data_IF_779322433463
#
_entry.id   IF_779322433463
#
_cell.length_a   1.000
_cell.length_b   1.000
_cell.length_c   1.000
_cell.angle_alpha   90.00
_cell.angle_beta   90.00
_cell.angle_gamma   90.00
#
_symmetry.space_group_name_H-M   'P 1'
#
loop_
_entity.id
_entity.type
_entity.pdbx_description
1 polymer ?
#
# COMPACT_ATOMS: atom_id res chain seq x y z
N UNK A 1 -18.11 15.23 -16.61
CA UNK A 1 -16.51 16.05 -17.04
C UNK A 1 -15.61 15.50 -17.02
N UNK A 2 -14.78 15.58 -18.23
CA UNK A 2 -13.18 15.22 -17.65
C UNK A 2 -12.22 15.83 -17.22
N UNK A 3 -11.50 15.46 -16.50
CA UNK A 3 -10.76 16.73 -16.39
C UNK A 3 -9.63 15.63 -17.02
N UNK A 4 -8.65 16.65 -17.66
CA UNK A 4 -7.62 16.53 -18.39
C UNK A 4 -6.35 16.48 -17.65
N UNK A 5 -4.93 16.15 -17.82
CA UNK A 5 -3.92 16.67 -16.82
C UNK A 5 -3.55 17.44 -16.94
N UNK A 6 -2.92 18.19 -16.16
CA UNK A 6 -2.56 19.80 -16.14
C UNK A 6 -1.17 19.90 -15.96
N UNK A 7 -0.55 21.14 -17.14
CA UNK A 7 0.61 21.13 -17.17
C UNK A 7 0.95 22.75 -17.28
N UNK A 8 2.32 23.12 -17.13
CA UNK A 8 2.80 24.46 -17.45
C UNK A 8 3.99 24.13 -18.38
N UNK A 9 3.52 24.92 -19.61
CA UNK A 9 4.50 25.01 -20.38
C UNK A 9 5.81 25.80 -20.07
N UNK A 10 7.05 25.14 -20.39
CA UNK A 10 8.17 26.25 -19.95
C UNK A 10 9.12 27.11 -20.59
N UNK A 11 8.54 26.90 -21.79
CA UNK A 11 9.21 27.80 -23.02
C UNK A 11 8.68 28.12 -24.28
N UNK A 12 7.66 27.10 -24.96
CA UNK A 12 6.76 27.72 -25.92
C UNK A 12 5.24 28.04 -25.43
N UNK A 13 4.48 28.02 -26.92
CA UNK A 13 2.76 28.59 -26.45
C UNK A 13 2.44 27.48 -26.77
N UNK A 14 1.63 27.14 -26.09
CA UNK A 14 0.72 26.21 -25.97
C UNK A 14 -0.51 27.05 -26.75
N UNK A 15 -1.23 25.88 -28.10
CA UNK A 15 -2.52 26.41 -28.62
C UNK A 15 -3.13 25.30 -29.03
N UNK A 16 -4.37 25.80 -29.43
CA UNK A 16 -5.41 25.15 -29.45
C UNK A 16 -4.76 23.93 -31.07
N UNK A 17 -5.54 22.93 -30.93
CA UNK A 17 -5.31 21.94 -32.56
C UNK A 17 -4.37 21.34 -32.58
N UNK A 18 -3.05 21.69 -31.72
CA UNK A 18 -1.33 20.82 -31.65
C UNK A 18 -1.77 19.63 -31.27
N UNK A 19 -0.53 18.63 -32.34
CA UNK A 19 -0.71 17.33 -31.86
C UNK A 19 0.92 17.14 -31.56
N UNK A 20 0.60 15.63 -30.44
CA UNK A 20 1.58 15.35 -30.09
C UNK A 20 1.69 13.91 -29.81
N UNK A 21 2.88 13.39 -29.40
CA UNK A 21 3.29 12.42 -29.61
C UNK A 21 4.51 12.05 -28.22
N UNK A 22 3.41 11.74 -26.69
CA UNK A 22 4.07 11.39 -25.94
C UNK A 22 5.38 10.47 -26.16
N UNK A 23 6.20 10.32 -25.30
CA UNK A 23 6.93 8.94 -25.27
C UNK A 23 6.59 7.93 -24.26
N UNK A 24 6.01 6.85 -24.93
CA UNK A 24 4.90 5.58 -24.61
C UNK A 24 3.68 6.25 -24.43
N UNK A 25 3.00 6.77 -25.19
CA UNK A 25 1.84 7.45 -25.62
C UNK A 25 1.26 6.94 -26.49
N UNK A 26 0.10 7.07 -26.99
CA UNK A 26 -0.24 7.22 -28.11
C UNK A 26 -0.68 8.77 -28.77
N UNK A 27 -0.54 9.06 -30.24
CA UNK A 27 -0.26 10.63 -30.62
C UNK A 27 -2.43 11.16 -30.11
N UNK A 28 -1.89 12.09 -29.39
CA UNK A 28 -3.01 13.55 -28.36
C UNK A 28 -3.31 14.47 -29.67
N UNK A 29 -4.24 14.78 -29.76
CA UNK A 29 -4.62 16.42 -30.50
C UNK A 29 -5.50 16.45 -29.33
N UNK A 30 -4.80 18.11 -29.38
CA UNK A 30 -5.70 18.95 -27.97
C UNK A 30 -6.81 19.50 -28.52
N UNK A 31 -7.80 19.02 -27.96
CA UNK A 31 -8.85 19.42 -28.09
C UNK A 31 -9.50 20.43 -27.74
N UNK A 32 -9.15 21.06 -26.65
CA UNK A 32 -9.81 21.98 -25.79
C UNK A 32 -8.42 22.07 -24.82
N UNK A 33 -8.00 23.30 -24.57
CA UNK A 33 -7.32 24.40 -23.46
C UNK A 33 -8.10 24.72 -22.66
N UNK A 34 -7.99 24.55 -21.09
CA UNK A 34 -8.38 24.89 -20.25
C UNK A 34 -7.64 25.59 -19.04
N UNK A 35 -7.89 26.77 -18.80
CA UNK A 35 -7.18 27.66 -17.25
C UNK A 35 -7.54 26.89 -16.21
N UNK A 36 -7.08 27.10 -14.57
CA UNK A 36 -7.25 26.90 -14.21
C UNK A 36 -9.06 27.39 -13.28
N UNK A 37 -9.70 28.02 -13.59
CA UNK A 37 -11.02 28.32 -13.59
C UNK A 37 -11.98 27.30 -14.17
N UNK A 38 -11.28 26.23 -14.96
CA UNK A 38 -11.99 25.82 -16.20
C UNK A 38 -12.56 26.42 -17.58
N UNK A 39 -11.86 27.47 -17.33
CA UNK A 39 -12.52 28.20 -18.85
C UNK A 39 -11.69 28.10 -20.10
N UNK A 40 -12.17 27.89 -21.22
CA UNK A 40 -11.99 27.52 -22.17
C UNK A 40 -10.82 29.11 -22.79
N UNK A 41 -9.69 28.41 -23.27
CA UNK A 41 -8.36 29.09 -24.07
C UNK A 41 -7.76 28.98 -25.20
N UNK A 42 -7.76 29.75 -25.63
CA UNK A 42 -7.05 29.65 -27.45
C UNK A 42 -5.84 28.94 -27.16
N UNK A 43 -4.96 30.17 -26.42
CA UNK A 43 -3.54 29.73 -26.22
C UNK A 43 -3.17 30.15 -24.64
N UNK A 44 -2.24 29.92 -24.33
CA UNK A 44 -1.35 29.67 -23.35
C UNK A 44 0.19 29.97 -23.15
N UNK A 45 0.78 31.82 -22.74
CA UNK A 45 2.09 31.54 -22.93
C UNK A 45 3.21 30.97 -21.70
N UNK A 46 4.48 30.90 -22.02
CA UNK A 46 5.02 30.03 -20.88
C UNK A 46 4.86 30.79 -19.43
N UNK A 47 5.30 29.89 -18.89
CA UNK A 47 4.94 28.95 -17.52
C UNK A 47 3.34 29.64 -16.67
N UNK A 48 2.16 29.98 -17.73
CA UNK A 48 1.05 29.35 -17.78
C UNK A 48 0.43 27.98 -17.44
N UNK A 49 -0.21 27.57 -16.43
CA UNK A 49 -0.54 26.48 -16.51
C UNK A 49 -1.94 26.29 -16.91
N UNK A 50 -1.82 25.38 -17.88
CA UNK A 50 -2.90 25.08 -18.43
C UNK A 50 -3.76 23.50 -18.20
N UNK A 51 -4.57 22.96 -18.88
CA UNK A 51 -5.44 21.95 -18.66
C UNK A 51 -5.67 21.42 -20.21
N UNK A 52 -4.67 20.38 -20.32
CA UNK A 52 -5.10 19.63 -21.61
C UNK A 52 -6.23 18.43 -22.07
N UNK A 53 -7.24 18.37 -23.07
CA UNK A 53 -8.29 17.98 -22.95
C UNK A 53 -8.07 16.88 -24.42
N UNK A 54 -8.41 15.98 -24.40
CA UNK A 54 -7.93 15.07 -25.63
C UNK A 54 -7.30 13.71 -25.32
N UNK A 55 -6.65 13.43 -24.32
CA UNK A 55 -5.66 12.08 -24.01
C UNK A 55 -6.73 11.02 -24.05
N UNK A 56 -6.24 9.93 -24.55
CA UNK A 56 -6.58 8.97 -24.33
C UNK A 56 -6.62 7.78 -23.18
N UNK A 57 -5.65 8.08 -23.11
CA UNK A 57 -4.77 7.59 -21.46
C UNK A 57 -3.72 8.56 -21.06
N UNK A 58 -3.69 8.67 -19.95
CA UNK A 58 -2.73 9.31 -18.69
C UNK A 58 -1.51 9.35 -18.57
N UNK A 59 -0.57 10.45 -18.99
CA UNK A 59 1.28 10.15 -18.88
C UNK A 59 1.22 9.54 -17.42
N UNK A 60 2.40 9.39 -17.01
CA UNK A 60 2.63 8.99 -15.57
C UNK A 60 3.56 10.33 -15.08
N UNK A 61 3.54 10.63 -14.03
CA UNK A 61 3.57 11.88 -13.24
C UNK A 61 5.46 11.73 -13.20
N UNK A 62 6.06 12.82 -13.54
CA UNK A 62 7.27 13.69 -13.37
C UNK A 62 7.95 13.68 -14.80
N UNK A 63 7.17 12.52 -15.89
CA UNK A 63 7.62 12.37 -17.07
C UNK A 63 7.28 13.88 -18.12
N UNK A 64 6.88 14.72 -17.58
CA UNK A 64 6.36 16.46 -17.71
C UNK A 64 7.78 16.92 -18.36
N UNK A 65 9.26 16.70 -17.06
CA UNK A 65 10.63 17.36 -17.18
C UNK A 65 11.13 16.77 -18.85
N UNK A 66 10.66 15.73 -19.09
CA UNK A 66 10.90 15.77 -20.75
C UNK A 66 10.02 15.84 -22.25
N UNK A 67 8.64 16.21 -22.12
CA UNK A 67 7.19 16.56 -22.59
C UNK A 67 7.71 17.74 -23.42
N UNK A 68 7.81 19.27 -22.32
CA UNK A 68 8.89 19.97 -22.99
C UNK A 68 10.19 20.12 -24.11
N UNK A 69 10.88 19.29 -23.52
CA UNK A 69 12.06 18.85 -24.81
C UNK A 69 12.05 18.17 -26.03
N UNK A 70 10.74 17.41 -25.93
CA UNK A 70 10.39 16.66 -26.76
C UNK A 70 9.13 16.59 -27.53
N UNK A 71 8.52 17.74 -27.08
CA UNK A 71 7.58 18.49 -28.23
C UNK A 71 8.24 18.55 -29.52
N UNK A 72 8.03 17.81 -30.38
CA UNK A 72 7.80 17.98 -32.09
C UNK A 72 6.42 18.35 -31.95
N UNK A 73 5.63 19.80 -31.58
CA UNK A 73 4.94 20.20 -32.28
C UNK A 73 4.86 19.54 -33.65
N UNK A 74 3.79 18.52 -34.20
CA UNK A 74 4.43 18.17 -35.38
C UNK A 74 2.91 19.03 -35.48
N UNK A 75 3.19 19.67 -36.72
CA UNK A 75 1.79 20.42 -37.20
C UNK A 75 1.10 19.43 -37.80
N UNK A 76 1.26 18.44 -37.97
CA UNK A 76 0.55 17.40 -38.34
C UNK A 76 0.60 16.20 -38.05
N UNK A 77 -1.09 15.68 -37.76
CA UNK A 77 -1.13 14.23 -36.91
C UNK A 77 -0.53 13.13 -37.48
N UNK A 78 -0.32 13.08 -39.00
CA UNK A 78 0.56 11.78 -39.62
C UNK A 78 1.84 11.71 -38.75
N UNK A 79 3.10 13.04 -38.82
CA UNK A 79 3.67 12.64 -38.17
C UNK A 79 3.66 12.41 -36.86
N UNK A 80 2.70 12.72 -36.08
CA UNK A 80 3.08 12.43 -34.42
C UNK A 80 2.21 11.10 -34.78
N UNK A 81 1.50 10.44 -35.23
CA UNK A 81 1.68 8.52 -35.34
C UNK A 81 2.58 8.00 -36.00
N UNK A 82 4.09 8.64 -37.08
CA UNK A 82 4.95 7.87 -37.13
C UNK A 82 5.85 7.74 -36.21
N UNK A 83 6.12 8.98 -35.32
CA UNK A 83 6.63 8.90 -34.58
C UNK A 83 6.45 7.79 -33.21
N UNK A 84 5.27 8.28 -32.90
CA UNK A 84 4.38 6.99 -31.67
C UNK A 84 4.88 5.66 -32.09
N UNK A 85 4.25 5.08 -33.75
CA UNK A 85 4.64 3.78 -34.18
C UNK A 85 6.12 3.55 -34.26
N UNK A 86 6.81 4.63 -34.43
CA UNK A 86 8.31 4.07 -34.09
C UNK A 86 9.35 3.88 -32.35
N UNK A 87 8.32 4.30 -31.85
CA UNK A 87 8.36 4.73 -30.60
C UNK A 87 8.09 3.13 -29.76
N UNK A 88 6.87 2.79 -30.41
CA UNK A 88 6.10 1.16 -29.75
C UNK A 88 6.99 0.23 -30.28
N UNK A 89 7.75 0.17 -31.51
CA UNK A 89 8.33 -0.93 -32.00
C UNK A 89 9.85 -1.23 -31.24
N UNK A 90 9.89 0.08 -31.10
CA UNK A 90 11.47 0.29 -30.71
C UNK A 90 11.19 -0.28 -28.91
N UNK A 91 10.64 0.09 -28.43
CA UNK A 91 9.50 -0.47 -27.27
C UNK A 91 9.61 -2.04 -26.95
N UNK A 92 9.00 -2.31 -27.87
CA UNK A 92 8.61 -4.11 -28.14
C UNK A 92 9.87 -4.73 -28.76
N UNK A 93 10.60 -3.87 -28.97
CA UNK A 93 11.87 -4.80 -29.67
C UNK A 93 12.68 -4.93 -28.27
N UNK A 94 12.68 -4.16 -27.27
CA UNK A 94 13.73 -3.39 -26.26
C UNK A 94 12.88 -5.11 -25.02
N UNK A 95 11.84 -5.21 -25.19
CA UNK A 95 11.10 -6.13 -24.60
C UNK A 95 11.37 -7.24 -24.26
N UNK A 96 11.14 -7.66 -25.67
CA UNK A 96 11.12 -8.98 -26.65
C UNK A 96 12.89 -9.58 -26.37
N UNK A 97 14.12 -8.16 -26.01
CA UNK A 97 15.21 -8.85 -26.26
C UNK A 97 15.50 -8.88 -24.70
N UNK A 98 14.79 -8.45 -23.61
CA UNK A 98 15.00 -8.14 -22.46
C UNK A 98 14.22 -9.54 -22.31
N UNK A 99 13.32 -10.00 -22.54
CA UNK A 99 12.74 -11.63 -22.81
C UNK A 99 13.56 -12.87 -22.78
N UNK A 100 14.19 -12.74 -24.16
CA UNK A 100 14.75 -13.37 -24.83
C UNK A 100 15.82 -13.87 -23.22
N UNK A 101 16.95 -12.47 -23.25
CA UNK A 101 18.19 -12.93 -22.17
C UNK A 101 17.62 -13.26 -20.77
N UNK A 102 16.12 -12.87 -20.32
CA UNK A 102 15.85 -13.64 -19.08
C UNK A 102 15.37 -15.30 -18.76
N UNK A 103 14.62 -15.50 -20.18
CA UNK A 103 14.89 -16.89 -20.43
C UNK A 103 15.72 -17.72 -20.73
N UNK A 104 17.05 -17.34 -21.75
CA UNK A 104 18.23 -17.90 -21.70
C UNK A 104 19.11 -17.87 -20.37
N UNK A 105 19.05 -17.13 -19.65
CA UNK A 105 19.53 -17.15 -17.75
C UNK A 105 18.78 -18.23 -17.52
N UNK A 106 17.65 -18.72 -17.66
CA UNK A 106 16.76 -19.46 -16.66
C UNK A 106 17.15 -20.96 -17.37
N UNK A 107 17.56 -20.87 -18.64
CA UNK A 107 18.00 -22.21 -19.17
C UNK A 107 18.69 -22.38 -19.05
N UNK A 108 20.23 -21.23 -18.98
CA UNK A 108 21.36 -21.56 -18.46
C UNK A 108 21.57 -22.26 -16.74
N UNK A 109 20.52 -21.66 -16.00
CA UNK A 109 20.61 -22.55 -15.11
C UNK A 109 19.85 -24.03 -14.63
N UNK A 110 18.73 -24.27 -15.63
CA UNK A 110 18.29 -25.58 -15.72
C UNK A 110 19.06 -26.85 -16.30
N UNK A 111 19.92 -26.15 -17.26
CA UNK A 111 20.87 -27.24 -17.97
C UNK A 111 22.35 -26.71 -16.82
N UNK A 112 22.43 -28.08 -15.65
CA UNK A 112 23.76 -28.55 -15.20
C UNK A 112 23.72 -29.64 -15.38
N UNK A 113 23.08 -30.08 -16.01
CA UNK A 113 23.16 -31.73 -16.58
C UNK A 113 23.34 -31.95 -17.76
N UNK A 114 24.40 -32.01 -18.77
CA UNK A 114 24.10 -32.00 -20.00
C UNK A 114 23.26 -32.93 -20.52
N UNK A 115 22.82 -34.12 -19.42
CA UNK A 115 22.13 -35.43 -20.42
C UNK A 115 20.71 -35.23 -20.57
N UNK A 116 19.85 -34.02 -20.46
CA UNK A 116 18.51 -33.61 -20.35
C UNK A 116 18.19 -33.12 -21.66
N UNK A 117 19.29 -31.92 -21.92
CA UNK A 117 18.78 -31.23 -23.15
C UNK A 117 18.42 -32.23 -24.89
N UNK A 118 18.65 -33.29 -24.75
CA UNK A 118 18.61 -34.00 -25.70
C UNK A 118 17.15 -34.85 -26.04
N UNK A 119 16.27 -35.39 -25.48
CA UNK A 119 14.79 -35.23 -25.19
C UNK A 119 14.15 -34.55 -24.91
N UNK A 120 14.21 -33.23 -25.40
CA UNK A 120 12.91 -31.75 -25.73
C UNK A 120 12.98 -31.99 -27.17
N UNK A 121 11.94 -32.52 -27.74
CA UNK A 121 10.90 -32.13 -29.42
C UNK A 121 10.12 -31.05 -28.78
N UNK A 122 10.30 -29.94 -29.90
CA UNK A 122 9.82 -28.76 -29.80
C UNK A 122 8.48 -28.91 -30.37
N UNK A 123 7.88 -29.39 -29.65
CA UNK A 123 6.49 -29.19 -29.22
C UNK A 123 5.38 -28.10 -29.99
N UNK A 124 5.05 -27.44 -31.41
CA UNK A 124 4.57 -26.66 -31.93
C UNK A 124 3.44 -26.42 -30.97
N UNK A 125 2.87 -25.21 -30.53
CA UNK A 125 2.23 -24.05 -30.04
C UNK A 125 1.31 -24.19 -31.08
N UNK A 126 0.11 -24.92 -30.53
CA UNK A 126 -1.55 -24.87 -31.64
C UNK A 126 -1.88 -23.89 -30.29
N UNK A 127 -2.50 -22.79 -31.20
CA UNK A 127 -3.48 -21.53 -30.28
C UNK A 127 -4.45 -22.12 -30.30
N UNK A 128 -5.34 -23.07 -29.98
CA UNK A 128 -6.35 -22.85 -29.72
C UNK A 128 -7.22 -21.48 -29.20
N UNK A 129 -8.03 -21.40 -30.32
CA UNK A 129 -8.98 -19.89 -30.21
C UNK A 129 -10.24 -20.43 -29.28
N UNK A 130 -10.47 -21.24 -28.16
CA UNK A 130 -11.27 -21.24 -27.39
C UNK A 130 -11.35 -20.17 -26.21
N UNK A 131 -11.82 -19.40 -26.84
CA UNK A 131 -12.09 -18.11 -25.93
C UNK A 131 -13.45 -17.93 -25.05
N UNK A 132 -13.78 -18.69 -23.90
CA UNK A 132 -14.77 -18.18 -22.50
C UNK A 132 -14.70 -19.58 -21.68
N UNK A 133 -13.97 -19.68 -20.99
CA UNK A 133 -13.80 -19.73 -19.43
C UNK A 133 -12.17 -19.39 -18.75
N UNK A 134 -11.30 -18.67 -19.57
CA UNK A 134 -9.90 -18.04 -19.12
C UNK A 134 -10.46 -17.24 -17.34
N UNK A 135 -10.57 -17.95 -16.33
CA UNK A 135 -10.94 -17.49 -15.36
C UNK A 135 -10.67 -15.63 -15.08
N UNK A 136 -11.40 -14.74 -15.09
CA UNK A 136 -11.28 -13.40 -14.72
C UNK A 136 -10.06 -13.28 -13.70
N UNK A 137 -9.47 -14.07 -13.08
CA UNK A 137 -8.53 -14.16 -12.34
C UNK A 137 -6.68 -14.10 -12.80
N UNK A 138 -7.24 -14.77 -14.45
CA UNK A 138 -6.12 -15.42 -15.49
C UNK A 138 -6.23 -14.01 -16.07
N UNK A 139 -7.28 -13.22 -16.04
CA UNK A 139 -7.32 -11.45 -16.60
C UNK A 139 -6.14 -10.78 -15.94
N UNK A 140 -6.80 -10.61 -14.52
CA UNK A 140 -6.18 -9.83 -13.50
C UNK A 140 -4.65 -10.23 -13.05
N UNK A 141 -4.36 -11.43 -13.48
CA UNK A 141 -3.29 -12.42 -12.61
C UNK A 141 -3.48 -12.15 -10.84
N UNK A 142 -4.74 -12.19 -10.81
CA UNK A 142 -5.06 -12.33 -8.68
C UNK A 142 -4.43 -13.59 -8.45
N UNK A 143 -4.07 -13.52 -7.47
CA UNK A 143 -3.52 -14.72 -6.89
C UNK A 143 -4.48 -15.02 -5.79
N UNK A 144 -4.89 -16.74 -5.36
CA UNK A 144 -5.54 -17.56 -5.03
C UNK A 144 -5.09 -17.73 -3.35
N UNK A 145 -3.38 -17.69 -3.20
CA UNK A 145 -3.05 -17.61 -1.77
C UNK A 145 -4.09 -17.31 -0.90
N UNK A 146 -4.70 -17.35 0.15
CA UNK A 146 -4.66 -16.88 1.18
C UNK A 146 -4.15 -15.89 2.19
N UNK A 147 -3.19 -15.52 1.52
CA UNK A 147 -2.53 -14.83 2.45
C UNK A 147 -1.78 -13.72 1.58
N UNK A 148 -2.32 -13.48 0.44
CA UNK A 148 -2.11 -12.42 -0.55
C UNK A 148 -3.34 -11.84 -0.85
N UNK A 149 -3.34 -10.49 -0.40
CA UNK A 149 -4.35 -9.45 -0.41
C UNK A 149 -4.08 -8.48 -1.86
N UNK A 150 -5.22 -8.91 -2.70
CA UNK A 150 -5.20 -8.43 -3.84
C UNK A 150 -6.06 -7.29 -3.92
N UNK A 151 -5.32 -5.60 -4.55
CA UNK A 151 -5.50 -4.89 -4.29
C UNK A 151 -5.86 -4.02 -5.67
N UNK A 152 -6.97 -3.20 -5.80
CA UNK A 152 -7.13 -2.35 -6.79
C UNK A 152 -6.98 -0.99 -6.44
N UNK A 153 -6.33 -0.12 -6.74
CA UNK A 153 -6.08 1.40 -6.49
C UNK A 153 -7.08 2.16 -7.46
N UNK A 154 -7.58 3.11 -7.24
CA UNK A 154 -8.66 3.89 -7.71
C UNK A 154 -8.74 5.78 -7.24
N UNK A 155 -8.50 6.42 -7.86
CA UNK A 155 -8.23 7.75 -7.66
C UNK A 155 -8.38 8.97 -8.12
N UNK A 156 -8.92 10.16 -7.81
CA UNK A 156 -9.18 11.26 -8.52
C UNK A 156 -7.77 11.41 -9.55
N UNK A 157 -6.64 11.61 -9.32
CA UNK A 157 -5.50 11.64 -9.81
C UNK A 157 -4.33 10.88 -9.61
N UNK A 158 -3.62 10.73 -10.77
CA UNK A 158 -2.53 9.82 -10.85
C UNK A 158 -1.38 10.34 -9.84
N UNK A 159 -1.26 11.33 -9.17
CA UNK A 159 -0.53 11.66 -7.66
C UNK A 159 -1.17 11.23 -6.59
N UNK A 160 -2.48 11.10 -5.91
CA UNK A 160 -2.92 10.28 -5.29
C UNK A 160 -2.64 8.81 -5.54
N UNK A 161 -2.77 8.31 -6.10
CA UNK A 161 -2.47 6.78 -6.73
C UNK A 161 -0.81 6.26 -6.02
N UNK A 162 -0.19 7.71 -7.23
CA UNK A 162 1.52 7.10 -6.51
C UNK A 162 1.62 7.28 -4.66
N UNK A 163 0.87 8.19 -4.17
CA UNK A 163 0.88 8.49 -2.96
C UNK A 163 0.06 6.82 -2.12
N UNK A 164 -0.73 6.45 -2.52
CA UNK A 164 -1.68 5.51 -2.13
C UNK A 164 -0.64 4.33 -2.16
N UNK A 165 0.16 4.33 -2.83
CA UNK A 165 0.80 3.19 -3.72
C UNK A 165 2.60 2.84 -2.91
N UNK A 166 3.26 4.32 -2.74
CA UNK A 166 4.23 4.64 -1.55
C UNK A 166 3.57 4.41 -0.18
N UNK A 167 2.22 4.41 0.33
CA UNK A 167 1.79 4.35 1.47
C UNK A 167 1.80 2.65 1.49
N UNK A 168 1.16 2.25 0.74
CA UNK A 168 1.08 0.96 0.65
C UNK A 168 2.60 0.13 0.55
N UNK A 169 3.34 0.48 0.44
CA UNK A 169 4.83 -0.15 0.22
C UNK A 169 5.19 -0.04 1.84
N UNK A 170 5.21 0.80 2.16
CA UNK A 170 5.28 1.28 3.82
C UNK A 170 4.72 0.43 4.99
N UNK A 171 3.81 -0.24 4.38
CA UNK A 171 2.89 -0.86 5.48
C UNK A 171 4.03 -2.18 6.00
N UNK A 172 4.61 -2.33 7.49
CA UNK A 172 5.14 -3.63 7.34
C UNK A 172 4.35 -4.53 7.74
N UNK A 173 4.03 -5.44 7.56
CA UNK A 173 3.30 -6.63 8.21
C UNK A 173 4.43 -7.72 8.49
N UNK A 174 3.71 -7.72 10.49
CA UNK A 174 4.80 -8.94 11.20
C UNK A 174 4.90 -10.24 10.66
N UNK A 175 5.87 -10.54 10.24
CA UNK A 175 6.44 -11.91 10.08
C UNK A 175 5.92 -12.31 8.81
N UNK A 176 5.65 -11.59 8.02
CA UNK A 176 5.47 -12.08 6.49
C UNK A 176 3.94 -12.96 6.03
N UNK A 177 3.34 -12.76 6.93
CA UNK A 177 1.72 -13.73 7.46
C UNK A 177 0.84 -12.85 6.13
N UNK A 178 0.78 -11.67 5.90
CA UNK A 178 -0.19 -11.78 4.76
C UNK A 178 0.93 -10.58 3.42
N UNK A 179 0.90 -10.63 2.22
CA UNK A 179 1.48 -10.04 1.43
C UNK A 179 0.08 -9.13 0.56
N UNK A 180 0.42 -7.77 0.31
CA UNK A 180 -0.24 -6.88 -0.74
C UNK A 180 0.15 -6.87 -1.75
N UNK A 181 -0.80 -7.47 -3.06
CA UNK A 181 -0.18 -7.44 -3.95
C UNK A 181 -1.69 -6.22 -4.95
N UNK A 182 -0.53 -5.42 -5.43
CA UNK A 182 -1.14 -4.35 -6.33
C UNK A 182 -1.59 -4.74 -7.75
N UNK A 183 -3.04 -5.26 -7.69
CA UNK A 183 -3.48 -5.57 -9.39
C UNK A 183 -3.79 -4.84 -10.36
N UNK A 184 -4.17 -3.73 -9.91
CA UNK A 184 -4.28 -2.48 -10.85
C UNK A 184 -4.58 -1.16 -9.86
N UNK A 185 -4.18 -0.26 -10.94
CA UNK A 185 -4.45 1.00 -10.43
C UNK A 185 -4.82 2.17 -11.75
N UNK A 186 -5.63 2.52 -11.45
CA UNK A 186 -6.35 3.87 -12.40
C UNK A 186 -7.17 5.20 -12.23
N UNK A 187 -7.54 5.93 -12.60
CA UNK A 187 -8.33 7.25 -12.71
C UNK A 187 -9.75 6.91 -12.63
N UNK A 188 -10.44 7.63 -11.74
CA UNK A 188 -12.11 8.00 -11.60
C UNK A 188 -12.77 7.03 -11.11
N UNK A 189 -14.01 7.01 -10.94
CA UNK A 189 -14.81 6.76 -10.14
C UNK A 189 -15.19 4.64 -9.96
N UNK A 190 -15.02 4.28 -8.74
CA UNK A 190 -15.10 3.06 -8.90
C UNK A 190 -17.01 2.37 -9.16
N UNK A 191 -17.25 2.10 -10.47
CA UNK A 191 -18.45 1.46 -10.90
C UNK A 191 -18.44 0.19 -11.05
N UNK A 192 -20.00 -0.28 -10.68
CA UNK A 192 -20.84 -1.72 -10.65
C UNK A 192 -20.24 -2.49 -11.09
N UNK A 193 -19.35 -2.48 -12.18
CA UNK A 193 -19.18 -3.41 -12.75
C UNK A 193 -17.82 -3.34 -12.81
N UNK A 194 -16.82 -2.43 -12.43
CA UNK A 194 -15.48 -2.88 -11.60
C UNK A 194 -15.94 -3.85 -10.17
N UNK A 195 -16.88 -3.53 -9.53
CA UNK A 195 -16.88 -4.09 -8.32
C UNK A 195 -17.40 -5.62 -8.77
N UNK A 196 -18.25 -5.77 -9.76
CA UNK A 196 -18.49 -7.22 -10.39
C UNK A 196 -17.23 -8.09 -10.74
N UNK A 197 -15.98 -7.19 -11.40
CA UNK A 197 -15.09 -7.60 -12.28
C UNK A 197 -13.96 -8.16 -11.16
N UNK A 198 -14.10 -7.68 -9.85
CA UNK A 198 -13.32 -7.60 -8.52
C UNK A 198 -13.78 -8.83 -7.36
N UNK A 199 -14.73 -9.39 -7.76
CA UNK A 199 -15.67 -10.00 -6.86
C UNK A 199 -15.37 -11.47 -6.66
N UNK A 200 -13.92 -11.14 -6.04
CA UNK A 200 -13.11 -12.41 -5.94
C UNK A 200 -12.65 -12.73 -3.88
N UNK A 201 -12.37 -13.76 -3.67
CA UNK A 201 -11.57 -13.47 -2.32
C UNK A 201 -10.45 -12.97 -1.84
N UNK A 202 -10.41 -12.23 -0.83
CA UNK A 202 -9.13 -11.41 -0.47
C UNK A 202 -8.89 -10.53 -2.10
N UNK A 203 -10.18 -9.53 -2.24
CA UNK A 203 -9.94 -8.92 -3.07
C UNK A 203 -10.33 -7.41 -2.52
N UNK A 204 -9.63 -6.39 -2.35
CA UNK A 204 -9.95 -5.12 -1.92
C UNK A 204 -9.72 -4.20 -2.72
N UNK A 205 -10.73 -2.48 -2.79
CA UNK A 205 -11.06 -1.64 -3.74
C UNK A 205 -10.39 -0.31 -2.91
N UNK A 206 -9.42 0.23 -3.01
CA UNK A 206 -9.01 1.25 -2.15
C UNK A 206 -9.23 2.66 -3.40
N UNK A 207 -10.69 3.37 -2.75
CA UNK A 207 -10.59 4.68 -3.39
C UNK A 207 -10.70 6.06 -2.66
N UNK A 208 -9.89 6.62 -3.42
CA UNK A 208 -9.03 7.73 -2.48
C UNK A 208 -9.90 9.39 -3.72
N UNK A 209 -10.88 10.23 -2.89
CA UNK A 209 -11.71 11.07 -3.27
C UNK A 209 -12.17 11.27 -4.41
N UNK A 210 -12.94 9.95 -4.68
CA UNK A 210 -13.47 9.61 -5.61
C UNK A 210 -14.81 9.14 -5.24
N UNK A 211 -15.90 9.79 -6.01
CA UNK A 211 -17.45 9.81 -5.61
C UNK A 211 -17.55 8.07 -6.05
N UNK A 212 -18.14 7.52 -4.70
CA UNK A 212 -19.30 5.99 -4.37
C UNK A 212 -20.78 6.52 -4.38
N UNK A 213 -21.33 5.79 -5.57
CA UNK A 213 -22.61 5.84 -5.55
C UNK A 213 -22.74 5.07 -4.34
N UNK A 214 -24.06 5.16 -3.80
CA UNK A 214 -24.51 4.57 -2.49
C UNK A 214 -25.31 3.37 -2.92
N UNK A 215 -24.76 2.46 -2.89
CA UNK A 215 -25.05 0.96 -3.25
C UNK A 215 -24.42 0.28 -2.17
N UNK A 216 -25.50 -0.98 -1.66
CA UNK A 216 -24.95 -1.75 -0.85
C UNK A 216 -23.96 -3.41 -1.41
N UNK A 217 -22.87 -2.57 -1.07
CA UNK A 217 -21.74 -3.53 -1.31
C UNK A 217 -21.49 -4.49 -0.73
N UNK A 218 -22.34 -4.41 0.50
CA UNK A 218 -22.56 -5.90 1.83
C UNK A 218 -22.27 -6.97 1.17
N UNK A 219 -22.98 -6.96 0.45
CA UNK A 219 -23.11 -8.67 -0.52
C UNK A 219 -22.45 -8.91 -1.17
N UNK A 220 -20.98 -8.82 -1.20
CA UNK A 220 -20.09 -8.76 -2.39
C UNK A 220 -19.24 -9.56 -1.72
N UNK A 221 -18.05 -10.36 -2.09
CA UNK A 221 -16.91 -10.88 -1.59
C UNK A 221 -15.88 -9.65 -1.50
N UNK A 222 -15.52 -8.74 -2.74
CA UNK A 222 -15.19 -7.87 -2.35
C UNK A 222 -15.39 -6.51 -1.49
N UNK A 223 -14.07 -6.11 -0.81
CA UNK A 223 -14.24 -4.82 0.40
C UNK A 223 -14.01 -3.75 -0.71
N UNK A 224 -14.97 -2.69 -0.38
CA UNK A 224 -14.47 -1.55 -0.80
C UNK A 224 -14.27 -0.08 0.12
N UNK A 225 -12.93 0.41 0.04
CA UNK A 225 -12.85 1.05 1.24
C UNK A 225 -12.65 2.45 0.18
N UNK A 226 -13.80 3.48 0.96
CA UNK A 226 -13.38 5.12 0.04
C UNK A 226 -13.49 6.11 0.85
N UNK A 227 -12.47 6.92 0.73
CA UNK A 227 -12.45 8.30 1.71
C UNK A 227 -11.57 9.17 1.23
N UNK A 228 -11.96 10.57 1.70
CA UNK A 228 -10.86 11.65 1.02
C UNK A 228 -10.03 12.26 1.77
N UNK A 229 -9.59 11.16 2.53
CA UNK A 229 -8.22 11.39 3.67
C UNK A 229 -7.52 10.76 3.85
N UNK A 230 -6.29 10.43 3.19
CA UNK A 230 -5.77 9.40 2.97
C UNK A 230 -4.95 8.11 4.14
N UNK A 231 -5.45 9.34 5.22
CA UNK A 231 -4.78 8.53 6.71
C UNK A 231 -6.27 7.63 7.04
N UNK A 232 -7.19 7.94 6.82
CA UNK A 232 -8.51 7.28 7.30
C UNK A 232 -8.51 6.50 6.28
N UNK A 233 -8.42 6.18 5.30
CA UNK A 233 -8.51 4.83 3.77
C UNK A 233 -7.40 3.72 4.60
N UNK A 234 -6.21 4.14 5.28
CA UNK A 234 -5.08 3.58 5.44
C UNK A 234 -5.89 3.01 7.06
N UNK A 235 -6.13 3.87 7.80
CA UNK A 235 -6.46 3.25 9.20
C UNK A 235 -7.65 2.23 8.63
N UNK A 236 -8.42 2.62 8.10
CA UNK A 236 -9.87 1.64 7.70
C UNK A 236 -9.01 0.16 6.71
N UNK A 237 -8.04 0.42 5.95
CA UNK A 237 -7.60 -0.72 5.35
C UNK A 237 -6.65 -1.45 6.48
N UNK A 238 -5.94 -0.56 7.46
CA UNK A 238 -5.30 -1.64 8.11
C UNK A 238 -5.72 -2.19 9.50
N UNK A 239 -7.09 -1.31 9.55
CA UNK A 239 -7.77 -2.42 10.86
C UNK A 239 -8.74 -3.64 10.06
N UNK A 240 -8.79 -3.72 8.76
CA UNK A 240 -9.09 -5.03 8.09
C UNK A 240 -7.88 -6.04 7.57
N UNK A 241 -6.57 -5.77 7.86
CA UNK A 241 -5.29 -6.52 7.64
C UNK A 241 -5.09 -6.93 8.90
N UNK A 242 -5.61 -6.41 9.63
CA UNK A 242 -5.57 -6.68 11.57
C UNK A 242 -6.39 -8.00 11.83
N UNK A 243 -7.97 -7.39 11.61
CA UNK A 243 -8.92 -8.73 11.30
C UNK A 243 -8.47 -10.13 10.61
N UNK A 244 -7.58 -9.91 9.49
CA UNK A 244 -6.95 -11.16 8.68
C UNK A 244 -6.12 -11.32 9.79
N UNK A 245 -5.59 -11.08 9.78
CA UNK A 245 -4.07 -11.65 10.53
C UNK A 245 -4.70 -12.48 11.93
N UNK A 246 -3.90 -13.91 11.98
CA UNK A 246 -3.56 -14.64 12.99
C UNK A 246 -3.53 -14.16 14.76
N UNK A 247 -4.35 -14.54 15.58
CA UNK A 247 -4.02 -13.95 16.75
C UNK A 247 -2.61 -14.14 17.47
N UNK A 248 -2.09 -13.28 17.95
CA UNK A 248 -0.91 -13.57 18.69
C UNK A 248 -0.60 -14.16 19.65
N UNK A 249 -0.06 -15.60 19.89
CA UNK A 249 0.38 -16.29 21.51
C UNK A 249 1.07 -15.74 22.17
N UNK A 250 0.38 -14.96 23.32
CA UNK A 250 1.40 -14.77 24.44
C UNK A 250 1.85 -15.81 25.28
N UNK A 251 2.88 -16.19 25.59
CA UNK A 251 3.22 -17.66 26.33
C UNK A 251 3.85 -16.94 28.01
N UNK A 252 3.09 -16.92 28.57
CA UNK A 252 3.72 -16.67 30.09
C UNK A 252 3.68 -17.37 30.64
N UNK A 253 4.84 -17.88 31.20
CA UNK A 253 5.59 -18.99 32.70
C UNK A 253 5.12 -18.07 33.92
N UNK A 254 4.04 -18.85 34.81
CA UNK A 254 3.95 -18.44 35.51
C UNK A 254 4.81 -19.53 36.70
N UNK A 255 5.20 -20.70 36.23
CA UNK A 255 6.06 -20.87 37.61
C UNK A 255 6.56 -22.20 37.45
N UNK A 256 7.66 -22.87 37.68
CA UNK A 256 8.48 -24.11 37.81
C UNK A 256 8.15 -24.91 38.34
N UNK A 257 7.37 -26.09 38.78
CA UNK A 257 7.81 -27.84 39.47
C UNK A 257 8.45 -28.43 38.99
N UNK A 258 9.14 -29.36 39.79
CA UNK A 258 9.87 -30.60 40.12
C UNK A 258 9.39 -31.52 40.30
N UNK A 259 8.94 -32.84 39.67
CA UNK A 259 8.07 -34.17 40.04
C UNK A 259 9.13 -34.96 41.29
N UNK A 260 8.83 -34.94 42.20
CA UNK A 260 9.17 -35.69 43.36
C UNK A 260 8.80 -37.26 43.81
N UNK A 261 7.41 -37.73 43.20
CA UNK A 261 7.43 -38.92 43.42
C UNK A 261 6.17 -39.38 42.56
N UNK A 262 5.50 -39.98 42.25
CA UNK A 262 5.03 -40.85 41.53
C UNK A 262 4.08 -41.82 42.30
N UNK A 263 2.92 -41.50 42.62
CA UNK A 263 1.46 -42.16 42.85
C UNK A 263 0.64 -43.14 42.37
N UNK A 264 0.41 -44.26 41.86
CA UNK A 264 -0.37 -44.95 41.31
C UNK A 264 -1.05 -45.85 42.21
N UNK A 265 -2.42 -45.12 42.07
CA UNK A 265 -3.33 -45.37 42.68
C UNK A 265 -4.24 -46.24 41.62
N UNK A 266 -4.87 -47.88 42.37
CA UNK A 266 -5.39 -48.73 42.19
C UNK A 266 -6.37 -48.35 41.26
N UNK A 267 -6.31 -48.68 39.79
CA UNK A 267 -7.76 -48.13 38.71
C UNK A 267 -7.70 -46.78 38.16
N UNK A 268 -6.71 -46.21 38.52
CA UNK A 268 -6.93 -44.72 38.22
C UNK A 268 -5.49 -44.27 37.97
N UNK A 269 -5.34 -43.02 36.30
CA UNK A 269 -4.10 -42.60 36.48
C UNK A 269 -2.92 -42.23 37.32
N UNK A 270 -1.37 -42.19 36.99
CA UNK A 270 -0.56 -41.99 37.94
C UNK A 270 -0.73 -40.64 37.93
N UNK A 271 -0.58 -40.18 39.70
CA UNK A 271 -0.38 -38.82 40.15
C UNK A 271 0.63 -38.41 40.59
N UNK A 272 1.49 -37.60 39.72
CA UNK A 272 2.98 -37.32 40.71
C UNK A 272 2.26 -36.22 41.50
N UNK A 273 3.58 -36.40 43.17
CA UNK A 273 3.66 -35.27 43.80
C UNK A 273 4.93 -34.06 43.19
N UNK A 274 4.60 -33.09 43.18
CA UNK A 274 5.16 -32.11 42.31
C UNK A 274 5.16 -30.76 43.55
N UNK A 275 7.01 -30.69 43.59
CA UNK A 275 7.35 -29.52 44.43
C UNK A 275 7.42 -28.13 43.17
N UNK A 276 6.28 -27.21 43.94
CA UNK A 276 6.79 -25.91 43.02
C UNK A 276 8.25 -24.78 43.44
N UNK A 277 8.69 -25.30 42.43
CA UNK A 277 10.26 -24.38 43.09
C UNK A 277 10.78 -22.61 42.62
N UNK A 278 9.21 -22.20 41.68
CA UNK A 278 9.62 -20.97 41.82
C UNK A 278 8.04 -21.08 40.85
N UNK A 279 7.55 -19.08 41.55
CA UNK A 279 5.91 -18.70 40.96
C UNK A 279 4.83 -19.23 41.44
N UNK A 280 3.85 -19.89 40.62
CA UNK A 280 2.43 -20.52 40.83
C UNK A 280 1.72 -20.88 40.06
N UNK A 281 1.51 -22.17 40.50
CA UNK A 281 0.31 -23.14 39.34
C UNK A 281 -1.26 -23.00 39.87
N UNK A 282 -1.43 -22.29 38.57
CA UNK A 282 -2.83 -22.33 38.25
C UNK A 282 -3.53 -23.24 37.96
N UNK A 283 -4.57 -23.66 38.54
CA UNK A 283 -5.69 -24.85 38.13
C UNK A 283 -5.93 -24.49 36.47
N UNK A 284 -6.42 -23.55 36.18
CA UNK A 284 -7.08 -23.19 34.89
C UNK A 284 -5.56 -22.91 33.83
N UNK A 285 -4.48 -23.20 34.27
CA UNK A 285 -3.02 -22.72 33.27
C UNK A 285 -3.13 -23.90 32.69
N UNK A 286 -1.41 -23.62 31.42
CA UNK A 286 -1.21 -24.40 30.38
C UNK A 286 -0.39 -25.17 31.07
N UNK A 287 -0.51 -26.62 30.98
CA UNK A 287 0.95 -27.10 31.50
C UNK A 287 1.89 -28.05 30.67
N UNK A 288 2.65 -27.93 30.52
CA UNK A 288 4.08 -28.84 30.11
C UNK A 288 4.95 -29.34 30.42
N UNK A 289 4.73 -30.69 30.63
CA UNK A 289 6.15 -31.45 31.30
C UNK A 289 7.05 -31.61 30.22
N UNK A 290 8.29 -31.20 30.58
CA UNK A 290 9.43 -31.36 29.70
C UNK A 290 10.62 -32.40 30.47
N UNK A 291 11.28 -33.36 30.05
CA UNK A 291 12.17 -34.44 30.50
C UNK A 291 13.39 -34.13 29.44
N UNK A 292 14.88 -33.46 30.38
CA UNK A 292 15.84 -33.51 29.98
C UNK A 292 16.18 -31.82 28.79
N UNK A 293 14.83 -31.21 29.16
CA UNK A 293 14.59 -30.17 27.93
C UNK A 293 13.81 -30.00 27.41
N UNK A 294 13.32 -31.34 26.73
CA UNK A 294 12.40 -31.72 25.73
C UNK A 294 10.76 -31.44 25.89
N UNK A 295 10.03 -31.27 25.88
CA UNK A 295 8.46 -31.01 25.76
C UNK A 295 7.88 -32.38 25.60
N UNK A 296 7.25 -33.67 26.34
CA UNK A 296 7.16 -34.70 26.09
C UNK A 296 5.56 -34.74 26.14
N UNK A 297 5.05 -33.75 27.09
CA UNK A 297 3.32 -32.94 27.30
C UNK A 297 3.09 -31.91 26.99
N UNK A 298 1.76 -32.20 26.78
CA UNK A 298 1.30 -30.17 26.93
C UNK A 298 -0.37 -30.94 27.36
N UNK A 299 -1.16 -29.78 28.20
CA UNK A 299 -2.31 -29.90 28.56
C UNK A 299 -2.96 -28.57 29.48
N UNK A 300 -4.39 -28.56 28.34
CA UNK A 300 -5.13 -27.10 29.33
C UNK A 300 -5.54 -27.70 30.58
N UNK A 301 -5.37 -26.68 31.47
CA UNK A 301 -5.80 -27.13 33.42
C UNK A 301 -5.39 -28.66 33.56
N UNK A 302 -5.25 -28.52 34.69
CA UNK A 302 -4.97 -29.11 35.90
C UNK A 302 -6.15 -29.77 36.99
N UNK A 303 -5.70 -30.96 37.89
CA UNK A 303 -6.68 -30.66 39.23
C UNK A 303 -5.60 -30.78 40.11
N UNK A 304 -5.78 -30.35 41.10
CA UNK A 304 -5.22 -30.36 42.24
C UNK A 304 -5.76 -31.39 43.73
N UNK A 305 -5.60 -32.27 43.77
CA UNK A 305 -5.64 -33.75 44.42
C UNK A 305 -5.82 -33.28 46.04
N UNK A 306 -4.81 -32.71 46.96
CA UNK A 306 -4.15 -32.82 47.98
C UNK A 306 -5.32 -30.95 48.48
N UNK A 307 -5.36 -30.38 47.70
CA UNK A 307 -5.86 -29.08 47.40
C UNK A 307 -6.98 -28.59 46.84
N UNK A 308 -8.42 -28.44 47.83
CA UNK A 308 -9.26 -27.86 46.46
C UNK A 308 -8.94 -26.30 46.13
N UNK A 309 -7.67 -25.71 45.74
CA UNK A 309 -7.61 -24.44 46.01
C UNK A 309 -7.21 -24.14 44.23
N UNK A 310 -7.49 -22.95 43.80
CA UNK A 310 -7.57 -22.90 42.77
C UNK A 310 -6.15 -22.15 42.35
N UNK A 311 -5.12 -21.81 43.12
CA UNK A 311 -3.75 -21.55 42.50
C UNK A 311 -2.65 -22.02 44.08
N UNK A 312 -1.62 -22.82 44.27
CA UNK A 312 -1.04 -23.33 44.72
C UNK A 312 0.73 -22.66 44.22
N UNK A 313 1.08 -21.63 45.44
CA UNK A 313 1.96 -21.14 45.63
C UNK A 313 3.26 -21.95 45.86
N UNK A 314 4.68 -21.16 45.65
CA UNK A 314 6.32 -21.47 45.56
C UNK A 314 6.21 -22.06 46.99
N UNK A 315 6.99 -23.42 47.02
CA UNK A 315 7.23 -23.92 48.03
C UNK A 315 6.37 -25.05 48.87
N UNK A 316 5.08 -25.29 47.99
CA UNK A 316 4.29 -25.76 48.61
C UNK A 316 4.53 -26.80 47.70
N UNK A 317 4.04 -28.41 48.09
CA UNK A 317 4.22 -29.57 47.47
C UNK A 317 2.13 -29.94 47.43
N UNK A 318 2.27 -30.38 46.03
CA UNK A 318 0.78 -30.80 45.91
C UNK A 318 0.90 -31.95 44.90
N UNK A 319 -0.02 -32.87 44.55
CA UNK A 319 -0.69 -33.90 43.76
C UNK A 319 -1.22 -33.41 42.39
N UNK A 320 -0.32 -33.48 41.37
CA UNK A 320 -0.98 -32.83 40.31
C UNK A 320 -1.45 -33.72 39.27
N UNK A 321 -2.91 -33.81 38.77
CA UNK A 321 -3.66 -35.16 38.22
C UNK A 321 -3.47 -33.88 36.67
N UNK A 322 -3.00 -35.28 35.80
CA UNK A 322 -3.19 -34.68 34.72
C UNK A 322 -3.15 -36.23 33.62
N UNK A 323 -3.70 -36.04 32.45
CA UNK A 323 -4.07 -36.88 31.41
C UNK A 323 -2.89 -37.46 31.13
N UNK A 324 -1.53 -37.68 31.71
CA UNK A 324 -0.61 -38.01 31.22
C UNK A 324 0.14 -38.92 32.05
N UNK A 325 0.46 -40.25 31.35
CA UNK A 325 0.98 -41.47 31.82
C UNK A 325 2.59 -41.97 32.23
N UNK A 326 3.30 -41.56 31.38
CA UNK A 326 4.34 -41.37 31.57
C UNK A 326 5.49 -40.56 32.51
N UNK A 327 5.05 -40.60 33.59
CA UNK A 327 5.82 -39.70 34.48
C UNK A 327 7.06 -40.50 35.27
N UNK A 328 8.15 -39.83 34.64
CA UNK A 328 9.65 -39.81 35.61
C UNK A 328 9.61 -39.09 36.96
N UNK A 329 10.64 -39.73 38.04
CA UNK A 329 10.89 -38.54 38.82
C UNK A 329 12.31 -37.91 38.03
N UNK A 330 12.30 -36.53 38.53
CA UNK A 330 12.81 -35.28 37.92
C UNK A 330 12.13 -35.23 36.96
N UNK A 331 11.25 -35.33 36.51
CA UNK A 331 10.48 -34.15 35.31
C UNK A 331 10.04 -33.01 35.90
N UNK A 332 10.22 -31.73 34.60
CA UNK A 332 10.32 -30.80 35.00
C UNK A 332 8.45 -30.06 34.41
N UNK A 333 7.81 -30.17 35.28
CA UNK A 333 6.26 -29.07 34.83
C UNK A 333 6.80 -27.84 35.08
N UNK A 334 6.41 -26.94 33.59
CA UNK A 334 5.88 -25.66 34.07
C UNK A 334 4.38 -25.81 33.43
N UNK A 335 3.96 -23.85 34.26
CA UNK A 335 2.46 -23.37 34.66
C UNK A 335 2.60 -22.56 33.69
N UNK A 336 1.75 -22.40 32.30
CA UNK A 336 1.98 -21.50 31.73
C UNK A 336 0.91 -20.91 30.93
N UNK A 337 0.07 -19.35 31.62
CA UNK A 337 -0.80 -18.36 30.77
C UNK A 337 -0.38 -18.65 28.91
N UNK A 338 -1.37 -18.80 28.57
CA UNK A 338 -1.44 -18.72 26.77
C UNK A 338 -2.70 -17.44 27.23
N UNK A 339 -2.05 -15.99 26.67
CA UNK A 339 -3.14 -15.29 26.17
C UNK A 339 -3.04 -15.08 24.82
N UNK A 340 -3.79 -14.86 24.18
CA UNK A 340 -4.27 -14.06 23.34
C UNK A 340 -4.58 -12.65 22.73
N UNK A 341 -3.77 -12.22 21.95
CA UNK A 341 -3.45 -11.09 21.84
C UNK A 341 -3.59 -10.45 20.24
N UNK A 342 -5.02 -9.44 19.70
CA UNK A 342 -4.90 -9.16 18.35
C UNK A 342 -3.24 -8.74 17.84
N UNK A 343 -2.73 -9.23 16.74
CA UNK A 343 -2.05 -8.76 16.15
C UNK A 343 -2.62 -7.40 15.51
N UNK A 344 -1.23 -6.13 16.12
CA UNK A 344 -1.67 -5.34 15.49
C UNK A 344 -1.20 -4.60 14.60
N UNK A 345 -0.75 -4.27 13.18
CA UNK A 345 -0.06 -3.04 12.49
C UNK A 345 0.50 -1.90 12.23
N UNK A 346 1.73 -2.16 12.40
CA UNK A 346 2.35 -0.52 12.84
C UNK A 346 1.56 0.27 11.23
N UNK A 347 1.19 1.56 11.90
CA UNK A 347 0.38 2.53 10.51
C UNK A 347 2.79 3.06 10.26
N UNK A 348 2.32 3.26 9.25
CA UNK A 348 3.67 3.76 8.64
C UNK A 348 3.80 5.55 8.64
N UNK A 349 5.05 5.32 9.21
CA UNK A 349 5.79 6.58 9.73
C UNK A 349 6.47 7.65 8.30
N UNK A 350 5.33 8.73 8.05
CA UNK A 350 6.08 9.51 7.55
C UNK A 350 7.04 10.75 8.07
N UNK A 351 7.99 10.43 7.87
CA UNK A 351 8.98 11.45 9.04
C UNK A 351 8.99 12.60 7.79
N UNK A 352 7.92 13.23 8.64
CA UNK A 352 8.08 15.10 7.85
C UNK A 352 9.59 15.82 7.86
N UNK A 353 9.70 16.29 6.56
CA UNK A 353 11.04 16.60 6.28
C UNK A 353 11.12 17.60 7.69
N UNK A 354 12.44 17.33 7.98
CA UNK A 354 12.88 18.53 9.19
C UNK A 354 13.01 19.87 8.89
N UNK A 355 13.11 20.48 7.23
CA UNK A 355 12.68 21.72 7.64
C UNK A 355 11.77 22.43 7.55
N UNK A 356 10.67 21.55 7.16
CA UNK A 356 9.23 21.33 7.37
C UNK A 356 8.96 21.89 8.28
N UNK A 357 9.23 20.70 9.68
CA UNK A 357 9.00 20.98 10.89
C UNK A 357 9.66 22.26 11.67
N UNK A 358 10.89 22.26 11.05
CA UNK A 358 11.05 23.58 11.54
C UNK A 358 10.69 24.83 11.31
N UNK A 359 10.08 24.87 10.02
CA UNK A 359 9.24 25.90 9.26
C UNK A 359 7.81 26.17 10.29
N UNK A 360 7.38 25.20 10.59
CA UNK A 360 5.95 25.22 10.78
C UNK A 360 6.22 25.75 12.58
N UNK A 361 7.67 25.33 13.16
CA UNK A 361 7.83 25.87 14.14
C UNK A 361 8.22 27.20 14.80
N UNK A 362 8.52 27.97 13.39
CA UNK A 362 9.47 29.28 13.79
C UNK A 362 7.86 30.36 12.84
N UNK A 363 6.67 29.79 12.88
CA UNK A 363 5.40 30.86 12.40
C UNK A 363 5.05 31.42 14.55
N UNK A 364 5.27 31.94 14.61
CA UNK A 364 4.62 32.93 15.44
C UNK A 364 3.45 33.56 14.81
N UNK A 365 2.71 33.64 15.28
CA UNK A 365 1.39 34.45 14.64
C UNK A 365 1.66 35.93 15.21
N UNK A 366 1.95 36.84 14.27
CA UNK A 366 2.04 38.14 14.50
C UNK A 366 1.42 38.74 15.56
N UNK A 367 1.47 39.23 16.50
CA UNK A 367 0.65 40.11 17.27
C UNK A 367 0.06 41.04 16.57
N UNK A 368 -1.35 41.17 16.54
CA UNK A 368 -2.22 42.28 16.15
C UNK A 368 -1.86 43.48 17.05
N UNK A 369 -0.70 44.08 16.30
CA UNK A 369 -0.44 45.29 16.56
C UNK A 369 -1.50 46.13 16.02
N UNK A 370 -2.43 46.71 16.75
CA UNK A 370 -3.33 47.36 15.86
C UNK A 370 -3.58 48.09 17.62
N UNK A 371 -3.18 49.28 18.16
CA UNK A 371 -3.48 50.44 18.69
C UNK A 371 -4.63 51.28 18.07
N UNK A 372 -6.14 50.68 17.59
CA UNK A 372 -6.94 51.70 17.18
C UNK A 372 -7.01 52.76 18.48
N UNK A 373 -6.47 53.67 18.39
CA UNK A 373 -7.14 54.74 18.37
C UNK A 373 -7.34 56.00 17.86
N UNK A 374 -8.11 56.21 17.67
CA UNK A 374 -8.71 57.28 16.38
C UNK A 374 -8.41 57.82 15.89
N UNK A 375 -8.94 57.04 14.35
CA UNK A 375 -9.03 57.46 13.13
C UNK A 375 -10.26 58.40 12.45
N UNK A 376 -10.65 59.40 11.98
CA UNK A 376 -11.45 59.92 11.68
C UNK A 376 -11.68 59.58 10.29
N UNK A 377 -13.06 59.20 10.22
CA UNK A 377 -13.32 58.46 9.10
C UNK A 377 -13.39 58.77 7.61
N UNK A 378 -12.92 60.54 7.77
CA UNK A 378 -13.04 60.91 6.90
C UNK A 378 -12.09 61.45 5.74
N UNK A 379 -10.24 60.79 5.84
CA UNK A 379 -9.54 60.83 5.04
C UNK A 379 -8.73 59.54 4.53
N UNK A 380 -9.59 59.26 4.27
CA UNK A 380 -9.52 57.92 3.41
C UNK A 380 -9.53 57.95 1.93
N UNK A 381 -8.31 59.20 1.35
CA UNK A 381 -8.27 58.95 0.12
C UNK A 381 -7.54 57.93 -0.43
N UNK A 382 -7.71 56.74 -1.33
CA UNK A 382 -7.14 56.37 -1.74
C UNK A 382 -5.79 56.21 -2.48
N UNK A 383 -4.68 56.02 -2.19
CA UNK A 383 -3.02 55.71 -2.77
C UNK A 383 -3.10 54.29 -2.69
N UNK A 384 -3.66 53.86 -3.85
CA UNK A 384 -2.99 52.32 -4.84
C UNK A 384 -1.84 53.35 -5.38
N UNK A 385 -1.03 52.66 -4.96
CA UNK A 385 0.98 53.56 -5.84
C UNK A 385 1.54 51.89 -5.40
N UNK A 386 1.18 50.52 -6.02
CA UNK A 386 2.59 49.64 -6.99
C UNK A 386 2.96 50.33 -7.86
N UNK A 387 4.80 49.90 -7.41
CA UNK A 387 5.55 50.70 -8.84
C UNK A 387 4.70 49.64 -9.70
N UNK A 388 4.97 50.67 -11.25
CA UNK A 388 4.92 49.85 -12.31
C UNK A 388 6.43 49.69 -13.29
N UNK A 389 6.40 48.96 -13.07
CA UNK A 389 8.06 48.04 -13.57
C UNK A 389 7.55 48.15 -15.29
N UNK A 390 8.19 48.83 -16.40
CA UNK A 390 8.13 48.42 -17.52
C UNK A 390 9.17 47.87 -18.15
N UNK A 391 8.82 46.18 -18.46
CA UNK A 391 10.07 45.37 -19.49
C UNK A 391 10.08 45.65 -20.78
N UNK A 392 10.90 46.34 -21.09
CA UNK A 392 11.92 46.33 -22.34
C UNK A 392 12.46 45.17 -23.18
N UNK A 393 12.52 44.90 -23.82
CA UNK A 393 13.50 43.99 -24.92
C UNK A 393 14.62 44.97 -26.30
N UNK A 394 15.46 44.46 -25.51
CA UNK A 394 17.00 45.37 -26.76
C UNK A 394 17.75 44.23 -27.31
N UNK A 395 18.25 43.73 -27.85
CA UNK A 395 18.87 42.90 -28.71
C UNK A 395 19.11 41.89 -28.11
N UNK A 396 17.75 40.79 -27.75
CA UNK A 396 17.15 39.53 -26.93
C UNK A 396 17.63 39.27 -26.28
N UNK A 397 17.83 40.65 -24.79
CA UNK A 397 17.88 40.78 -23.43
C UNK A 397 16.76 41.35 -22.94
N UNK A 398 16.05 40.69 -21.77
CA UNK A 398 14.94 41.87 -21.34
C UNK A 398 15.70 42.48 -20.37
N UNK A 399 15.25 43.82 -19.86
CA UNK A 399 15.56 44.83 -18.92
C UNK A 399 14.39 45.40 -18.25
N UNK A 400 14.55 45.60 -17.09
CA UNK A 400 13.09 45.90 -16.09
C UNK A 400 14.23 47.19 -15.49
N UNK A 401 13.33 48.46 -16.07
CA UNK A 401 13.43 50.02 -15.27
C UNK A 401 12.03 50.02 -14.80
N UNK A 402 12.82 50.59 -13.29
CA UNK A 402 11.52 51.55 -12.43
C UNK A 402 11.34 52.60 -12.91
N UNK A 403 9.88 52.95 -13.39
CA UNK A 403 9.50 53.98 -13.40
C UNK A 403 9.29 55.14 -12.25
N UNK A 404 10.50 55.54 -12.30
CA UNK A 404 10.17 56.71 -10.93
C UNK A 404 9.17 57.29 -11.90
N UNK A 405 8.18 58.30 -11.13
CA UNK A 405 7.48 59.39 -11.46
C UNK A 405 8.15 60.91 -11.59
#
# INVERSE_FOLDING_TARGET
MGHGPRFSARRDIAQWGLSFAPDQLHPVRITRLQDETHKSIASAGPSTPVSFLGFKEFPPIGFVKKICSLLLAANDQAHARAVSETREKKQYFKEKLAMTRKLQRQKRVKHRDPMSAFNESPKAFVIDDEEDDLSLASKWQLSEDPRIINVWIRADCMGSIEAVEKYLQEIKIPNDDLEINIVRKDIGPVTDELVKEMDFKNCVILSFRTPLKKQNYKRKRVQVFNQNVIFHLFEDFIKFLEDKLPMKQDITVLGHATVQEIVNPHDAKPVPVVLINNGKFAKNGHFRVKRQGQIVYEQSGAHFRDTNADEVETGSSCRLALDFHQWNPNDLVECINIRFSKTTVDSPQFPLDEELEQSLFQYQPAEPNVNVTNIDFDQLQTVSSSPKVVAKKRKGKLYFEDVQN
#
